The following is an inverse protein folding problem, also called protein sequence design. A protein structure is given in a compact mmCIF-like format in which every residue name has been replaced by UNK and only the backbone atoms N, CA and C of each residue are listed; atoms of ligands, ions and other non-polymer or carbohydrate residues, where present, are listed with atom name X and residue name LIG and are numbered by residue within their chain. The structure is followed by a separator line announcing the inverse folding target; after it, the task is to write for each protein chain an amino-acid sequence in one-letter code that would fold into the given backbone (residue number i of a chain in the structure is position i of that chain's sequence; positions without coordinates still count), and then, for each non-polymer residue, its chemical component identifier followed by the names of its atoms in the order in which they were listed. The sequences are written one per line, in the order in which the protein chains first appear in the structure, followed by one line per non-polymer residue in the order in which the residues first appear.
data_IF_705673391510
#
_entry.id   IF_705673391510
#
_cell.length_a   1.000
_cell.length_b   1.000
_cell.length_c   1.000
_cell.angle_alpha   90.00
_cell.angle_beta   90.00
_cell.angle_gamma   90.00
#
_symmetry.space_group_name_H-M   'P 1'
#
loop_
_entity.id
_entity.type
_entity.pdbx_description
1 polymer ?
#
# COMPACT_ATOMS: atom_id res chain seq x y z
N UNK A 1 -24.52 -27.59 -9.46
CA UNK A 1 -23.46 -26.39 -9.06
C UNK A 1 -23.81 -25.33 -9.71
N UNK A 2 -23.69 -23.98 -9.19
CA UNK A 2 -23.66 -22.67 -9.90
C UNK A 2 -22.24 -22.28 -9.24
N UNK A 3 -21.37 -22.16 -10.70
CA UNK A 3 -20.08 -21.63 -10.15
C UNK A 3 -20.68 -20.17 -9.67
N UNK A 4 -18.98 -19.41 -9.29
CA UNK A 4 -19.40 -18.26 -9.08
C UNK A 4 -18.60 -17.70 -9.76
N UNK A 5 -18.87 -16.30 -10.00
CA UNK A 5 -18.03 -15.76 -11.42
C UNK A 5 -17.18 -15.06 -10.25
N UNK A 6 -15.98 -15.08 -10.42
CA UNK A 6 -15.00 -14.13 -9.26
C UNK A 6 -14.59 -12.93 -10.45
N UNK A 7 -15.11 -11.63 -10.36
CA UNK A 7 -14.65 -10.50 -11.05
C UNK A 7 -13.48 -10.06 -11.12
N UNK A 8 -12.95 -9.73 -12.04
CA UNK A 8 -11.66 -9.01 -12.65
C UNK A 8 -11.52 -7.93 -11.49
N UNK A 9 -10.03 -8.61 -10.54
CA UNK A 9 -9.70 -7.38 -9.89
C UNK A 9 -8.77 -6.17 -10.43
N UNK A 10 -9.48 -4.83 -10.23
CA UNK A 10 -8.64 -3.92 -10.29
C UNK A 10 -7.40 -3.74 -9.88
N UNK A 11 -6.23 -3.01 -10.37
CA UNK A 11 -4.87 -2.52 -9.01
C UNK A 11 -5.31 -2.09 -7.98
N UNK A 12 -6.25 -0.60 -8.07
CA UNK A 12 -6.83 -0.54 -6.75
C UNK A 12 -7.26 -1.78 -5.91
N UNK A 13 -7.63 -2.63 -5.97
CA UNK A 13 -8.74 -3.79 -5.25
C UNK A 13 -7.55 -4.27 -4.37
N UNK A 14 -6.26 -4.56 -5.17
CA UNK A 14 -5.10 -5.19 -4.80
C UNK A 14 -3.86 -4.08 -3.93
N UNK A 15 -4.47 -2.92 -4.05
CA UNK A 15 -3.66 -2.27 -3.16
C UNK A 15 -4.55 -2.15 -1.60
N UNK A 16 -6.05 -2.45 -1.70
CA UNK A 16 -6.43 -2.13 -0.17
C UNK A 16 -6.48 -3.56 0.29
N UNK A 17 -6.73 -4.97 -0.64
CA UNK A 17 -6.30 -6.22 0.24
C UNK A 17 -5.08 -6.18 0.91
N UNK A 18 -3.52 -5.51 0.45
CA UNK A 18 -2.58 -5.59 0.62
C UNK A 18 -2.72 -4.96 2.25
N UNK A 19 -3.00 -3.68 2.02
CA UNK A 19 -3.11 -2.44 3.10
C UNK A 19 -4.13 -3.07 3.89
N UNK A 20 -5.22 -3.83 3.75
CA UNK A 20 -6.04 -4.44 4.93
C UNK A 20 -4.65 -5.22 5.78
N UNK A 21 -4.31 -6.11 5.17
CA UNK A 21 -3.01 -7.32 5.95
C UNK A 21 -2.30 -6.61 6.52
N UNK A 22 -1.25 -4.95 6.15
CA UNK A 22 -0.68 -4.56 6.77
C UNK A 22 -1.48 -3.53 8.28
N UNK A 23 -2.62 -3.25 8.09
CA UNK A 23 -2.67 -2.57 8.86
C UNK A 23 -3.35 -3.78 10.43
N UNK A 24 -4.08 -4.42 9.99
CA UNK A 24 -4.81 -5.49 10.85
C UNK A 24 -3.32 -6.67 11.80
N UNK A 25 -2.38 -6.91 10.95
CA UNK A 25 -1.30 -7.82 11.23
C UNK A 25 0.33 -6.80 10.69
N UNK A 26 0.17 -5.92 10.95
CA UNK A 26 1.41 -5.18 10.56
C UNK A 26 2.55 -5.82 9.79
N UNK A 27 1.66 -6.38 8.58
CA UNK A 27 2.72 -7.07 7.78
C UNK A 27 3.45 -5.77 6.95
N UNK A 28 4.30 -5.91 7.06
CA UNK A 28 5.06 -5.01 6.35
C UNK A 28 5.92 -5.61 4.83
N UNK A 29 5.91 -5.87 4.69
CA UNK A 29 6.28 -6.97 3.04
C UNK A 29 4.63 -6.63 2.10
N UNK A 30 3.42 -6.65 2.91
CA UNK A 30 1.89 -6.74 2.42
C UNK A 30 2.27 -5.01 2.27
N UNK A 31 2.82 -3.81 3.11
CA UNK A 31 2.82 -2.68 2.80
C UNK A 31 3.59 -2.85 1.90
N UNK A 32 5.02 -3.03 1.52
CA UNK A 32 5.83 -3.19 -0.14
C UNK A 32 4.95 -3.56 -0.80
N UNK A 33 4.26 -3.98 -1.12
CA UNK A 33 3.36 -4.69 -2.40
C UNK A 33 2.58 -3.63 -2.81
N UNK A 34 1.82 -3.06 -1.77
CA UNK A 34 0.45 -2.14 -1.51
C UNK A 34 1.61 -0.44 -2.92
N UNK A 35 2.97 -0.60 -1.76
CA UNK A 35 3.17 0.81 -2.64
C UNK A 35 3.38 0.12 -3.62
N UNK A 36 4.15 -0.82 -4.12
CA UNK A 36 5.01 -1.02 -5.36
C UNK A 36 3.55 -1.14 -6.65
N UNK A 37 2.53 -1.74 -6.02
CA UNK A 37 1.54 -1.70 -7.00
C UNK A 37 1.11 -0.16 -7.69
N UNK A 38 1.25 0.56 -6.18
CA UNK A 38 0.68 2.05 -6.57
C UNK A 38 1.19 2.74 -7.04
N UNK A 39 2.77 2.34 -7.06
CA UNK A 39 4.03 3.34 -8.02
C UNK A 39 3.84 2.97 -9.48
N UNK A 40 3.23 1.41 -9.42
CA UNK A 40 3.92 1.02 -10.64
C UNK A 40 2.14 1.38 -11.90
N UNK A 41 1.23 1.72 -11.31
CA UNK A 41 -0.38 1.33 -11.96
C UNK A 41 -0.73 3.10 -11.65
N UNK A 42 0.31 3.83 -11.17
CA UNK A 42 -0.44 5.56 -11.02
C UNK A 42 -1.37 5.68 -10.33
N UNK A 43 -1.44 4.72 -9.09
CA UNK A 43 -2.44 4.76 -8.15
C UNK A 43 -2.17 5.84 -6.99
N UNK A 44 -2.39 6.92 -6.89
CA UNK A 44 -2.17 7.83 -6.19
C UNK A 44 -2.78 7.63 -4.56
N UNK A 45 -1.93 8.28 -3.13
CA UNK A 45 -2.96 8.04 -2.08
C UNK A 45 -3.85 8.84 -1.84
N UNK A 46 -4.55 9.68 -2.86
CA UNK A 46 -6.26 10.06 -2.64
C UNK A 46 -7.04 9.09 -2.92
N UNK A 47 -6.39 8.17 -3.90
CA UNK A 47 -7.87 6.55 -4.51
C UNK A 47 -7.57 5.76 -3.29
N UNK A 48 -6.80 5.91 -2.14
CA UNK A 48 -6.75 5.06 -0.87
C UNK A 48 -7.75 5.75 -0.02
N UNK A 49 -7.44 6.83 0.44
CA UNK A 49 -7.74 7.74 1.78
C UNK A 49 -9.11 7.77 2.55
N UNK A 50 -10.21 7.13 1.60
CA UNK A 50 -11.55 6.73 2.09
C UNK A 50 -11.65 5.29 2.43
N UNK A 51 -10.79 4.49 1.85
CA UNK A 51 -10.40 3.39 2.42
C UNK A 51 -9.74 3.48 3.58
N UNK A 52 -8.71 4.03 3.84
CA UNK A 52 -8.06 4.00 5.21
C UNK A 52 -8.91 5.07 5.90
N UNK A 53 -10.04 5.83 5.82
CA UNK A 53 -10.64 5.93 6.76
C UNK A 53 -11.68 5.37 7.63
N UNK A 54 -12.25 4.47 6.46
CA UNK A 54 -12.95 3.08 7.27
C UNK A 54 -12.61 2.53 7.66
N UNK A 55 -10.92 1.98 7.64
CA UNK A 55 -10.50 0.81 8.11
C UNK A 55 -9.84 1.63 9.70
N UNK A 56 -9.88 2.81 10.11
CA UNK A 56 -9.63 3.62 10.93
C UNK A 56 -8.00 3.91 11.26
N UNK A 57 -7.56 3.42 9.78
CA UNK A 57 -6.13 4.01 9.84
C UNK A 57 -5.15 4.92 9.31
N UNK A 58 -5.90 6.01 10.24
CA UNK A 58 -5.68 7.52 10.09
C UNK A 58 -4.22 7.89 9.86
N UNK A 59 -3.43 7.31 10.81
CA UNK A 59 -1.76 7.45 10.88
C UNK A 59 -1.03 6.70 10.04
N UNK A 60 -1.51 5.49 9.71
CA UNK A 60 -1.31 4.53 8.90
C UNK A 60 -1.44 5.60 7.39
N UNK A 61 -2.41 6.11 7.00
CA UNK A 61 -2.52 6.56 6.17
C UNK A 61 -1.39 8.07 5.70
N UNK A 62 -1.43 8.88 7.00
CA UNK A 62 0.16 9.61 6.74
C UNK A 62 1.18 9.02 6.05
N UNK A 63 1.38 7.70 6.94
CA UNK A 63 2.62 7.24 6.53
C UNK A 63 2.72 6.55 5.34
N UNK A 64 1.57 5.98 4.24
CA UNK A 64 1.52 5.66 3.20
C UNK A 64 2.03 6.99 2.29
N UNK A 65 1.53 8.30 2.79
CA UNK A 65 1.80 9.18 1.60
C UNK A 65 2.84 9.73 2.14
N UNK A 66 3.94 9.43 3.53
CA UNK A 66 4.99 9.68 3.19
C UNK A 66 5.96 8.98 2.55
N UNK A 67 5.65 7.59 2.42
CA UNK A 67 6.61 6.18 1.77
C UNK A 67 6.33 6.48 -0.08
N UNK A 68 4.94 6.66 -0.39
CA UNK A 68 4.64 7.05 -1.66
C UNK A 68 5.31 8.61 -2.21
N UNK A 69 5.47 9.36 -1.48
CA UNK A 69 5.53 10.44 -2.02
C UNK A 69 7.65 10.65 -2.14
N UNK A 70 8.00 9.84 -1.30
CA UNK A 70 9.43 9.59 -1.23
C UNK A 70 10.03 8.71 -1.96
N UNK A 71 9.13 7.32 -2.22
CA UNK A 71 9.57 6.48 -3.38
C UNK A 71 9.50 6.71 -4.67
N UNK A 72 8.15 8.09 -5.01
CA UNK A 72 7.80 8.47 -6.18
C UNK A 72 8.97 9.51 -6.49
N UNK A 73 9.60 10.48 -5.47
CA UNK A 73 10.89 11.67 -5.76
C UNK A 73 11.84 10.51 -6.48
N UNK A 74 11.95 9.22 -6.24
CA UNK A 74 13.37 8.34 -6.35
C UNK A 74 13.13 7.94 -7.47
N UNK A 75 11.59 7.81 -7.89
CA UNK A 75 11.07 7.05 -9.37
C UNK A 75 11.44 5.14 -9.09
N UNK A 76 10.82 4.18 -7.98
CA UNK A 76 11.38 3.56 -7.42
C UNK A 76 10.33 2.62 -8.40
N UNK A 77 10.79 1.74 -9.03
CA UNK A 77 9.96 0.75 -9.40
C UNK A 77 9.67 -0.39 -9.17
N UNK A 78 10.92 -1.04 -8.17
CA UNK A 78 11.27 -2.54 -7.83
C UNK A 78 10.80 -2.81 -6.20
N UNK A 79 10.57 -3.96 -6.19
CA UNK A 79 9.76 -4.03 -4.62
C UNK A 79 11.21 -4.36 -3.72
N UNK A 80 12.76 -4.30 -4.28
CA UNK A 80 13.62 -4.12 -3.40
C UNK A 80 13.49 -3.07 -2.70
N UNK A 81 13.40 -2.29 -4.37
CA UNK A 81 14.08 -0.65 -3.50
C UNK A 81 12.81 -0.26 -2.93
N UNK A 82 11.44 -0.46 -2.56
CA UNK A 82 10.68 0.04 -1.90
C UNK A 82 10.69 -0.71 -0.63
N UNK A 83 11.28 -1.71 -0.39
CA UNK A 83 11.09 -2.63 0.84
C UNK A 83 12.66 -1.84 1.75
N UNK A 84 13.63 -1.34 1.10
CA UNK A 84 14.71 -0.67 2.08
C UNK A 84 13.78 0.90 2.72
N UNK A 85 13.03 1.74 1.78
CA UNK A 85 12.57 2.72 2.40
C UNK A 85 11.20 2.37 2.94
N UNK A 86 10.61 1.60 3.25
CA UNK A 86 9.97 0.81 4.33
C UNK A 86 9.93 0.41 5.59
N UNK A 87 11.37 -0.32 5.71
CA UNK A 87 12.30 -0.61 6.60
C UNK A 87 12.57 0.43 7.66
N UNK A 88 13.62 1.19 6.83
CA UNK A 88 14.20 2.28 6.55
C UNK A 88 13.24 3.76 7.37
N UNK A 89 12.21 3.87 7.49
CA UNK A 89 11.23 5.04 7.68
C UNK A 89 10.15 3.86 9.26
N UNK A 90 9.51 2.59 8.61
CA UNK A 90 9.79 1.82 10.07
C UNK A 90 10.21 2.33 11.11
N UNK A 91 11.54 2.16 10.97
CA UNK A 91 12.73 1.93 12.36
C UNK A 91 12.57 3.26 12.54
N UNK A 92 12.34 4.50 12.37
CA UNK A 92 12.32 5.94 12.85
C UNK A 92 11.03 5.74 13.84
N UNK A 93 9.78 4.92 13.52
CA UNK A 93 8.78 5.10 14.59
C UNK A 93 8.81 4.23 15.50
N UNK A 94 9.94 3.57 15.93
CA UNK A 94 10.10 2.84 17.63
C UNK A 94 10.91 3.84 18.24
#
# INVERSE_FOLDING_TARGET
MKGGEVPILYGLDVVKDRLAAYFHWQDKPALVQALTVMLSHDITPSQIESFCEREQAHDEYKFIMELYANADIRKLSTMDAVENIVLRESLKRL
#
